data_IF_056234886406
#
_entry.id   IF_056234886406
#
_cell.length_a   1.000
_cell.length_b   1.000
_cell.length_c   1.000
_cell.angle_alpha   90.00
_cell.angle_beta   90.00
_cell.angle_gamma   90.00
#
_symmetry.space_group_name_H-M   'P 1'
#
loop_
_entity.id
_entity.type
_entity.pdbx_description
1 polymer ?
#
# COMPACT_ATOMS: atom_id res chain seq x y z
N UNK A 1 -2.08 5.58 -12.92
CA UNK A 1 -2.08 4.72 -12.55
C UNK A 1 -3.66 4.63 -11.44
N UNK A 2 -4.27 3.60 -11.46
CA UNK A 2 -5.37 2.96 -9.67
C UNK A 2 -4.75 1.86 -9.10
N UNK A 3 -5.21 2.33 -7.70
CA UNK A 3 -4.69 1.77 -7.05
C UNK A 3 -5.67 1.46 -5.61
N UNK A 4 -6.09 -0.01 -5.01
CA UNK A 4 -6.41 -0.29 -3.72
C UNK A 4 -5.55 -0.39 -3.15
N UNK A 5 -6.30 0.38 -1.99
CA UNK A 5 -5.41 0.57 -0.54
C UNK A 5 -6.52 0.14 0.25
N UNK A 6 -5.61 -0.89 1.28
CA UNK A 6 -5.89 -1.66 2.32
C UNK A 6 -5.18 -0.84 3.65
N UNK A 7 -5.73 -0.87 4.68
CA UNK A 7 -5.15 -0.75 6.34
C UNK A 7 -4.72 -2.26 6.81
N UNK A 8 -4.46 -2.28 8.00
CA UNK A 8 -4.07 -3.41 8.77
C UNK A 8 -3.59 -2.65 10.35
N UNK A 9 -4.12 -2.93 11.34
CA UNK A 9 -3.73 -2.71 12.83
C UNK A 9 -2.64 -3.15 13.17
N UNK A 10 -1.19 -2.97 13.09
CA UNK A 10 -0.28 -3.19 14.21
C UNK A 10 -0.18 -3.40 15.20
N UNK A 11 -0.13 -2.52 16.41
CA UNK A 11 -0.08 -2.19 17.62
C UNK A 11 -0.16 -0.73 18.04
N UNK A 12 -0.61 -0.58 19.00
CA UNK A 12 -0.73 0.71 19.75
C UNK A 12 -1.34 2.14 18.94
N UNK A 13 -2.48 1.56 17.97
CA UNK A 13 -2.94 2.41 17.32
C UNK A 13 -2.68 2.90 15.89
N UNK A 14 -1.49 2.43 15.90
CA UNK A 14 -0.63 2.65 14.35
C UNK A 14 -1.44 1.40 12.98
N UNK A 15 -1.29 2.31 12.28
CA UNK A 15 -2.04 1.42 10.76
C UNK A 15 -0.92 1.50 9.97
N UNK A 16 -0.88 0.20 9.57
CA UNK A 16 0.48 0.25 8.18
C UNK A 16 -0.97 0.01 6.71
N UNK A 17 -0.44 0.67 5.55
CA UNK A 17 -0.89 0.41 4.64
C UNK A 17 -0.46 0.19 3.43
N UNK A 18 -1.21 -0.55 2.72
CA UNK A 18 -0.93 -1.51 1.30
C UNK A 18 -1.62 -0.77 0.54
N UNK A 19 -0.46 -0.08 -0.67
CA UNK A 19 -1.13 -0.05 -2.21
C UNK A 19 -0.65 -1.19 -3.04
N UNK A 20 -2.12 -1.79 -3.72
CA UNK A 20 -1.66 -2.93 -4.87
C UNK A 20 -2.66 -2.00 -6.28
N UNK A 21 -2.04 -2.52 -7.34
CA UNK A 21 -2.76 -1.77 -8.37
C UNK A 21 -4.10 -2.55 -8.32
N UNK A 22 -5.15 -1.95 -9.34
CA UNK A 22 -6.49 -2.40 -9.42
C UNK A 22 -6.83 -3.30 -9.84
N UNK A 23 -7.72 -4.67 -9.61
CA UNK A 23 -8.06 -5.84 -10.00
C UNK A 23 -6.39 -6.78 -9.86
N UNK A 24 -5.55 -6.25 -8.74
CA UNK A 24 -4.34 -7.03 -8.73
C UNK A 24 -4.98 -7.93 -7.41
N UNK A 25 -4.31 -9.24 -6.98
CA UNK A 25 -4.52 -9.75 -5.59
C UNK A 25 -3.50 -9.34 -4.79
N UNK A 26 -3.86 -9.68 -3.30
CA UNK A 26 -3.23 -9.32 -1.90
C UNK A 26 -1.75 -10.12 -2.52
N UNK A 27 -0.40 -9.30 -2.45
CA UNK A 27 0.97 -10.41 -2.34
C UNK A 27 0.76 -11.43 -1.56
N UNK A 28 1.35 -12.34 -2.03
CA UNK A 28 1.52 -14.07 -0.90
C UNK A 28 2.08 -13.49 0.55
N UNK A 29 3.05 -12.35 0.41
CA UNK A 29 3.65 -12.05 1.42
C UNK A 29 2.79 -11.98 2.45
N UNK A 30 2.26 -10.82 2.39
CA UNK A 30 1.20 -10.23 3.14
C UNK A 30 -0.26 -10.57 3.25
N UNK A 31 -0.59 -11.73 2.68
CA UNK A 31 -1.93 -12.63 2.59
C UNK A 31 -2.32 -13.05 3.84
N UNK A 32 -1.65 -13.11 4.67
CA UNK A 32 -1.26 -14.33 5.70
C UNK A 32 -1.95 -12.72 6.95
N UNK A 33 -2.09 -11.60 5.95
CA UNK A 33 -2.30 -10.70 7.21
C UNK A 33 -4.17 -10.48 6.75
N UNK A 34 -4.85 -10.13 7.85
CA UNK A 34 -6.38 -9.47 7.75
C UNK A 34 -5.80 -7.67 7.53
N UNK A 35 -6.07 -7.91 6.41
CA UNK A 35 -5.76 -6.86 5.35
C UNK A 35 -7.74 -5.92 5.08
N UNK A 36 -7.85 -4.73 5.91
CA UNK A 36 -8.89 -4.02 5.66
C UNK A 36 -9.10 -3.01 4.45
N UNK A 37 -9.86 -2.97 3.49
CA UNK A 37 -10.45 -2.08 2.47
C UNK A 37 -10.32 -0.87 3.05
N UNK A 38 -9.57 -0.25 2.41
CA UNK A 38 -9.53 1.47 3.40
C UNK A 38 -9.60 2.46 1.83
N UNK A 39 -9.32 2.48 0.84
CA UNK A 39 -9.96 2.92 -0.24
C UNK A 39 -10.04 2.15 -1.65
N UNK A 40 -11.11 2.04 -2.28
CA UNK A 40 -10.58 1.56 -3.73
C UNK A 40 -10.64 2.33 -5.20
N UNK A 41 -9.95 2.07 -5.91
CA UNK A 41 -9.91 2.69 -7.35
C UNK A 41 -9.35 3.82 -7.30
N UNK A 42 -8.24 4.35 -6.06
CA UNK A 42 -7.90 5.62 -5.93
C UNK A 42 -6.74 5.64 -6.98
N UNK A 43 -6.91 7.07 -7.39
CA UNK A 43 -6.80 7.69 -9.06
C UNK A 43 -4.99 7.97 -8.70
N UNK A 44 -3.96 8.00 -8.84
CA UNK A 44 -2.87 8.25 -8.78
C UNK A 44 -1.99 8.29 -10.11
N UNK A 45 -0.74 9.60 -10.11
CA UNK A 45 -0.07 9.64 -11.07
C UNK A 45 0.40 8.93 -11.19
N UNK A 46 1.25 8.34 -12.23
CA UNK A 46 2.00 7.63 -12.67
C UNK A 46 3.98 7.32 -12.32
N UNK A 47 3.67 8.70 -12.28
CA UNK A 47 5.27 9.52 -11.88
C UNK A 47 5.37 9.17 -10.48
N UNK A 48 3.97 9.07 -9.58
CA UNK A 48 4.10 9.47 -8.33
C UNK A 48 4.70 8.96 -7.19
N UNK A 49 6.05 9.52 -6.58
CA UNK A 49 6.95 8.82 -5.52
C UNK A 49 6.73 7.93 -4.81
N UNK A 50 5.39 8.30 -4.16
CA UNK A 50 4.78 7.99 -2.82
C UNK A 50 3.17 8.66 -2.06
N UNK A 51 2.65 7.69 -1.49
CA UNK A 51 1.48 8.55 -1.03
C UNK A 51 1.88 9.07 0.71
N UNK A 52 1.98 10.15 0.60
CA UNK A 52 2.11 10.67 2.43
C UNK A 52 0.90 10.40 3.23
N UNK A 53 -0.37 10.54 2.59
CA UNK A 53 -1.59 9.92 3.85
C UNK A 53 -1.53 8.43 4.03
N UNK A 54 -0.82 8.12 3.62
CA UNK A 54 -0.66 6.31 3.64
C UNK A 54 0.37 5.72 4.39
N UNK A 55 1.74 6.89 4.49
CA UNK A 55 2.80 6.92 5.29
C UNK A 55 3.79 5.85 3.66
N UNK A 56 3.41 5.60 2.77
CA UNK A 56 4.11 5.19 1.29
C UNK A 56 5.10 5.56 0.86
N UNK A 57 6.53 5.36 0.70
CA UNK A 57 7.20 6.06 0.30
C UNK A 57 7.78 5.35 -1.11
N UNK A 58 8.70 5.91 -1.67
CA UNK A 58 9.26 5.06 -3.01
C UNK A 58 7.99 4.13 -3.97
N UNK A 59 6.76 4.78 -4.18
CA UNK A 59 5.27 4.07 -4.69
C UNK A 59 6.20 3.68 -5.79
N UNK A 60 6.48 4.37 -6.78
CA UNK A 60 6.75 3.33 -8.05
C UNK A 60 8.34 2.56 -8.28
N UNK A 61 8.92 2.44 -7.22
CA UNK A 61 10.07 1.31 -7.13
C UNK A 61 9.55 -0.01 -6.46
N UNK A 62 8.41 0.85 -5.30
CA UNK A 62 8.19 -0.87 -4.73
C UNK A 62 7.70 -1.31 -5.93
N UNK A 63 6.16 -0.28 -6.73
CA UNK A 63 5.16 -0.98 -8.01
C UNK A 63 6.09 -1.81 -8.55
N UNK A 64 7.52 -1.25 -9.15
CA UNK A 64 8.38 -1.67 -9.80
C UNK A 64 9.06 -3.29 -9.67
N UNK A 65 9.27 -3.47 -8.45
CA UNK A 65 9.90 -4.19 -7.78
C UNK A 65 9.13 -5.43 -7.57
N UNK A 66 8.09 -5.38 -6.67
CA UNK A 66 7.36 -5.97 -6.45
C UNK A 66 6.28 -6.25 -6.52
N UNK A 67 5.39 -5.06 -7.67
CA UNK A 67 3.78 -4.87 -7.75
C UNK A 67 2.79 -4.62 -6.78
N UNK A 68 3.34 -3.99 -5.86
CA UNK A 68 2.54 -3.64 -4.57
C UNK A 68 3.42 -2.38 -4.13
N UNK A 69 2.90 -1.94 -3.19
CA UNK A 69 3.67 -1.05 -2.14
C UNK A 69 3.04 -1.02 -0.62
N UNK A 70 3.66 -0.65 0.15
CA UNK A 70 3.27 -1.12 1.86
C UNK A 70 3.71 0.03 2.63
N UNK A 71 3.72 0.32 3.56
CA UNK A 71 3.77 1.68 4.50
C UNK A 71 5.39 1.44 4.90
N UNK A 72 5.95 2.75 4.83
CA UNK A 72 7.50 2.16 4.94
C UNK A 72 7.56 1.97 6.80
N UNK A 73 8.43 0.49 7.02
CA UNK A 73 8.30 0.04 8.19
C UNK A 73 9.69 1.16 8.75
N UNK A 74 10.75 1.82 8.20
CA UNK A 74 11.55 2.50 8.29
C UNK A 74 11.26 3.82 9.28
N UNK A 75 10.20 4.20 9.31
CA UNK A 75 9.70 5.65 9.77
C UNK A 75 9.13 5.09 11.13
N UNK A 76 8.65 4.09 11.05
CA UNK A 76 7.52 4.28 12.47
C UNK A 76 8.68 4.19 13.93
#
# INVERSE_FOLDING_TARGET
MRLDIYRRAEHDGIFSYLAVPEGKPIPQEAINTDWLPAEQSLEVDDDVQGLPDYHIDRLTQQMGSKGYAITALKDM
#
